data_IF_286555468463
#
_entry.id   IF_286555468463
#
_cell.length_a   1.000
_cell.length_b   1.000
_cell.length_c   1.000
_cell.angle_alpha   90.00
_cell.angle_beta   90.00
_cell.angle_gamma   90.00
#
_symmetry.space_group_name_H-M   'P 1'
#
loop_
_entity.id
_entity.type
_entity.pdbx_description
1 polymer ?
#
# COMPACT_ATOMS: atom_id res chain seq x y z
N UNK A 1 -18.54 29.53 -2.82
CA UNK A 1 -17.63 28.56 -1.51
C UNK A 1 -17.20 27.95 -2.07
N UNK A 2 -15.63 27.81 -2.06
CA UNK A 2 -14.73 26.35 -2.25
C UNK A 2 -14.61 25.94 -1.21
N UNK A 3 -15.13 24.34 -1.35
CA UNK A 3 -15.27 23.75 0.25
C UNK A 3 -13.95 22.25 0.15
N UNK A 4 -12.60 23.06 0.58
CA UNK A 4 -11.39 22.19 0.34
C UNK A 4 -11.78 20.65 0.86
N UNK A 5 -11.47 19.93 -0.06
CA UNK A 5 -11.79 18.39 0.66
C UNK A 5 -10.17 17.93 1.30
N UNK A 6 -10.76 17.46 2.56
CA UNK A 6 -9.72 17.37 4.22
C UNK A 6 -9.79 15.65 4.11
N UNK A 7 -8.33 15.19 4.28
CA UNK A 7 -8.67 13.39 4.66
C UNK A 7 -7.72 13.47 5.85
N UNK A 8 -8.27 13.05 6.89
CA UNK A 8 -8.05 13.03 8.18
C UNK A 8 -7.10 11.41 8.12
N UNK A 9 -6.18 11.22 8.90
CA UNK A 9 -5.25 9.86 8.88
C UNK A 9 -4.98 9.89 10.42
N UNK A 10 -4.04 8.79 10.44
CA UNK A 10 -3.26 8.35 11.98
C UNK A 10 -2.20 9.81 12.09
N UNK A 11 -1.19 9.47 11.04
CA UNK A 11 -0.21 10.75 10.58
C UNK A 11 -0.40 12.36 10.71
N UNK A 12 -1.59 12.81 10.32
CA UNK A 12 -2.20 13.99 10.11
C UNK A 12 -3.54 14.24 9.22
N UNK A 13 -3.42 15.60 8.62
CA UNK A 13 -4.43 15.88 7.82
C UNK A 13 -4.01 16.48 6.55
N UNK A 14 -4.64 15.98 5.08
CA UNK A 14 -4.40 16.07 4.08
C UNK A 14 -5.00 17.00 3.54
N UNK A 15 -5.08 18.00 2.53
CA UNK A 15 -5.89 19.38 2.11
C UNK A 15 -5.44 18.98 0.47
N UNK A 16 -6.58 18.90 -0.17
CA UNK A 16 -6.28 18.68 -1.42
C UNK A 16 -6.69 20.54 -1.83
N UNK A 17 -5.54 21.11 -2.94
CA UNK A 17 -5.78 22.00 -3.38
C UNK A 17 -5.85 21.72 -4.84
N UNK A 18 -7.21 21.29 -5.39
CA UNK A 18 -7.93 20.65 -6.47
C UNK A 18 -7.11 19.54 -7.26
N UNK A 19 -7.40 18.55 -6.79
CA UNK A 19 -6.40 17.27 -6.74
C UNK A 19 -7.13 15.83 -7.00
N UNK A 20 -6.44 15.26 -7.76
CA UNK A 20 -6.57 14.06 -7.83
C UNK A 20 -5.37 13.25 -7.01
N UNK A 21 -5.70 12.04 -6.16
CA UNK A 21 -4.63 11.66 -5.40
C UNK A 21 -4.85 10.85 -4.59
N UNK A 22 -4.35 9.46 -4.19
CA UNK A 22 -3.91 8.55 -3.74
C UNK A 22 -3.72 8.44 -2.17
N UNK A 23 -4.59 7.75 -0.96
CA UNK A 23 -4.09 7.68 0.42
C UNK A 23 -4.30 6.63 1.00
N UNK A 24 -3.22 5.75 1.18
CA UNK A 24 -3.19 4.34 1.80
C UNK A 24 -2.52 4.41 2.93
N UNK A 25 -3.51 4.21 4.36
CA UNK A 25 -2.96 4.69 5.57
C UNK A 25 -2.21 2.62 5.54
N UNK A 26 -1.02 2.80 6.18
CA UNK A 26 -1.26 1.07 6.73
C UNK A 26 -1.88 0.47 8.08
N UNK A 27 -2.38 -0.83 8.17
CA UNK A 27 -3.22 -1.33 9.15
C UNK A 27 -2.99 -0.77 10.16
N UNK A 28 -1.63 -0.82 10.61
CA UNK A 28 -1.35 0.10 12.45
C UNK A 28 -1.16 1.67 12.25
N UNK A 29 -1.52 1.87 11.43
CA UNK A 29 -1.33 3.36 11.29
C UNK A 29 -0.65 3.94 11.77
N UNK A 30 0.89 3.23 11.85
CA UNK A 30 2.33 4.18 11.32
C UNK A 30 2.21 5.21 10.90
N UNK A 31 2.21 4.68 9.36
CA UNK A 31 2.80 5.70 8.12
C UNK A 31 1.45 5.49 6.98
N UNK A 32 1.62 6.81 6.27
CA UNK A 32 0.62 6.87 5.20
C UNK A 32 1.02 7.00 4.01
N UNK A 33 0.75 6.13 2.84
CA UNK A 33 1.57 6.76 1.65
C UNK A 33 0.47 7.72 0.58
N UNK A 34 1.19 8.69 -0.06
CA UNK A 34 0.53 9.80 -1.00
C UNK A 34 1.26 9.69 -2.29
N UNK A 35 0.11 9.39 -3.04
CA UNK A 35 0.43 9.74 -4.26
C UNK A 35 -0.41 10.75 -4.89
N UNK A 36 0.33 11.97 -5.61
CA UNK A 36 -0.32 13.20 -6.12
C UNK A 36 -0.56 12.78 -8.10
N UNK A 37 -1.68 13.13 -8.50
CA UNK A 37 -1.18 12.63 -9.72
C UNK A 37 -1.80 13.86 -10.46
N UNK A 38 -2.77 15.20 -9.99
CA UNK A 38 -3.45 16.19 -10.45
C UNK A 38 -3.04 17.03 -9.14
N UNK A 39 -2.99 18.64 -9.93
CA UNK A 39 -2.62 19.69 -8.62
C UNK A 39 -1.45 19.16 -7.74
N UNK A 40 -2.07 19.64 -6.46
CA UNK A 40 -1.06 19.64 -5.15
C UNK A 40 -2.13 19.23 -4.14
N UNK A 41 -1.58 18.40 -3.01
CA UNK A 41 -2.03 18.06 -1.22
C UNK A 41 -1.00 18.81 -0.49
N UNK A 42 -1.46 19.38 0.90
CA UNK A 42 -0.88 20.09 1.75
C UNK A 42 -1.27 18.93 2.99
N UNK A 43 0.03 19.17 3.24
CA UNK A 43 0.03 17.76 4.29
C UNK A 43 0.66 18.63 5.59
N UNK A 44 -0.56 18.35 6.78
CA UNK A 44 -0.34 18.82 8.11
C UNK A 44 -0.15 17.63 9.07
N UNK A 45 1.05 17.49 9.75
CA UNK A 45 1.55 16.47 10.34
C UNK A 45 0.67 16.32 11.55
N UNK A 46 0.19 15.47 12.63
CA UNK A 46 -0.51 15.01 13.61
C UNK A 46 0.26 16.11 14.55
N UNK A 47 -0.11 17.23 15.25
CA UNK A 47 0.20 17.75 16.31
C UNK A 47 0.74 19.13 15.73
N UNK A 48 1.33 19.11 14.56
CA UNK A 48 1.90 20.36 14.07
C UNK A 48 0.97 21.01 13.81
N UNK A 49 0.77 22.73 13.81
CA UNK A 49 0.22 23.94 13.37
C UNK A 49 0.02 24.48 11.97
N UNK A 50 1.05 23.86 11.55
CA UNK A 50 1.53 24.55 9.91
C UNK A 50 1.65 23.67 8.93
N UNK A 51 1.62 23.70 8.16
CA UNK A 51 1.85 22.44 6.73
C UNK A 51 3.48 22.16 7.04
N UNK A 52 3.48 20.25 7.02
CA UNK A 52 5.07 20.35 7.04
C UNK A 52 5.48 19.99 5.13
N UNK A 53 4.95 19.82 4.60
CA UNK A 53 5.01 19.61 3.24
C UNK A 53 3.97 19.95 1.97
N UNK A 54 3.87 20.27 0.72
CA UNK A 54 2.74 20.75 -0.35
C UNK A 54 3.75 19.31 -1.54
N UNK A 55 2.77 18.08 -1.73
CA UNK A 55 2.99 17.25 -2.61
C UNK A 55 2.51 17.93 -3.64
N UNK A 56 3.04 17.84 -5.08
CA UNK A 56 2.80 18.29 -6.46
C UNK A 56 2.21 17.03 -7.41
N UNK A 57 1.56 17.27 -8.15
CA UNK A 57 1.57 15.76 -9.27
C UNK A 57 2.98 15.50 -9.66
N UNK A 58 2.62 14.44 -9.92
CA UNK A 58 3.68 13.34 -9.96
C UNK A 58 4.72 13.04 -9.10
N UNK A 59 3.96 13.25 -8.06
CA UNK A 59 5.13 13.12 -7.12
C UNK A 59 4.31 11.54 -5.59
N UNK A 60 4.74 10.93 -5.11
CA UNK A 60 4.70 9.92 -3.91
C UNK A 60 5.34 10.54 -2.43
N UNK A 61 4.77 10.79 -1.32
CA UNK A 61 5.90 10.40 -0.48
C UNK A 61 5.04 9.42 0.62
N UNK A 62 6.01 8.75 1.57
CA UNK A 62 5.17 8.51 2.49
C UNK A 62 5.56 9.12 3.99
N UNK A 63 4.95 9.45 4.64
CA UNK A 63 4.23 10.16 5.40
C UNK A 63 4.26 9.46 7.07
N UNK A 64 4.68 10.09 7.73
CA UNK A 64 4.73 9.55 9.18
C UNK A 64 4.50 10.26 10.49
N UNK A 65 3.82 9.67 11.48
CA UNK A 65 3.97 11.11 12.97
C UNK A 65 4.79 11.69 13.25
N UNK A 66 6.32 11.30 12.40
CA UNK A 66 7.40 12.03 13.08
C UNK A 66 8.29 12.85 11.79
N UNK A 67 7.23 12.79 11.01
CA UNK A 67 8.08 13.49 9.28
C UNK A 67 7.54 12.57 8.47
N UNK A 68 7.64 13.66 7.09
CA UNK A 68 7.81 13.37 5.95
C UNK A 68 8.85 12.67 5.27
N UNK A 69 8.80 11.88 4.66
CA UNK A 69 9.62 11.25 3.32
C UNK A 69 10.27 12.14 2.47
N UNK A 70 11.35 11.99 1.84
CA UNK A 70 11.76 12.77 0.34
C UNK A 70 10.53 12.00 -0.84
N UNK A 71 10.37 13.12 -1.83
CA UNK A 71 9.52 13.18 -2.38
C UNK A 71 10.15 12.17 -3.37
N UNK A 72 9.63 11.62 -4.22
CA UNK A 72 9.59 10.38 -5.27
C UNK A 72 8.37 10.58 -6.47
N UNK A 73 8.87 10.07 -7.57
CA UNK A 73 7.90 10.22 -8.78
C UNK A 73 7.06 9.48 -8.60
N UNK A 74 5.80 9.40 -8.58
CA UNK A 74 4.85 8.39 -8.90
C UNK A 74 4.65 7.33 -9.74
N UNK A 75 4.77 6.24 -9.12
CA UNK A 75 5.00 5.42 -10.01
C UNK A 75 3.28 4.79 -9.81
N UNK A 76 3.07 4.15 -11.72
CA UNK A 76 2.03 3.23 -11.80
C UNK A 76 1.44 1.91 -10.38
N UNK A 77 2.61 1.37 -10.06
CA UNK A 77 2.32 0.30 -8.90
C UNK A 77 1.65 0.96 -7.92
N UNK A 78 1.91 2.58 -7.42
CA UNK A 78 1.17 3.04 -6.47
C UNK A 78 -0.53 3.79 -6.77
N UNK A 79 -1.02 3.14 -7.55
CA UNK A 79 -2.10 3.59 -7.98
C UNK A 79 -2.87 2.45 -8.69
N UNK A 80 -2.37 1.39 -8.60
CA UNK A 80 -2.74 -0.19 -9.54
C UNK A 80 -3.78 -0.44 -8.06
N UNK A 81 -4.17 -0.27 -6.81
CA UNK A 81 -4.81 -0.94 -6.14
C UNK A 81 -6.26 -0.50 -6.48
N UNK A 82 -5.84 0.88 -6.39
CA UNK A 82 -7.57 1.77 -7.28
C UNK A 82 -8.03 1.16 -8.57
N UNK A 83 -7.01 0.20 -9.24
CA UNK A 83 -7.87 -0.50 -10.31
C UNK A 83 -7.89 -2.20 -9.96
N UNK A 84 -7.71 -2.35 -8.58
CA UNK A 84 -7.99 -3.35 -8.01
C UNK A 84 -7.29 -4.90 -8.32
N UNK A 85 -5.78 -3.93 -8.60
CA UNK A 85 -4.21 -4.73 -9.06
C UNK A 85 -2.99 -4.41 -7.77
N UNK A 86 -2.47 -5.35 -7.51
CA UNK A 86 -1.66 -5.16 -6.64
C UNK A 86 -0.28 -5.49 -8.05
N UNK A 87 0.87 -4.02 -8.25
CA UNK A 87 1.55 -4.20 -9.27
C UNK A 87 3.20 -4.53 -8.02
N UNK A 88 3.87 -5.54 -7.79
CA UNK A 88 4.94 -5.81 -7.48
C UNK A 88 6.02 -5.59 -8.15
N UNK A 89 7.17 -5.16 -8.05
CA UNK A 89 8.16 -4.39 -8.54
C UNK A 89 9.86 -4.59 -7.62
N UNK A 90 10.18 -5.89 -7.79
CA UNK A 90 11.27 -6.72 -6.86
C UNK A 90 10.65 -6.29 -5.29
N UNK A 91 9.55 -6.87 -4.88
CA UNK A 91 8.80 -6.64 -3.79
C UNK A 91 9.12 -7.90 -2.73
N UNK A 92 9.11 -7.85 -1.47
CA UNK A 92 9.13 -8.92 -1.07
C UNK A 92 8.28 -9.38 -0.65
N UNK A 93 8.77 -10.65 -0.61
CA UNK A 93 6.97 -12.08 -0.30
C UNK A 93 6.28 -11.48 0.98
N UNK A 94 6.77 -10.96 1.98
CA UNK A 94 6.34 -10.33 3.10
C UNK A 94 5.27 -9.09 3.01
N UNK A 95 5.84 -8.25 1.88
CA UNK A 95 4.99 -7.22 1.74
C UNK A 95 4.44 -7.35 0.89
N UNK A 96 4.10 -8.41 -0.47
CA UNK A 96 2.63 -8.87 -1.00
C UNK A 96 2.18 -9.53 0.01
N UNK A 97 2.49 -10.62 0.63
CA UNK A 97 1.64 -11.38 1.73
C UNK A 97 0.85 -10.22 2.78
N UNK A 98 1.64 -8.91 3.09
CA UNK A 98 0.61 -7.78 3.67
C UNK A 98 0.15 -6.78 2.88
N UNK A 99 0.24 -7.10 1.72
CA UNK A 99 -0.85 -5.94 1.00
C UNK A 99 -1.94 -6.71 0.65
N UNK A 100 -1.87 -7.76 -0.07
CA UNK A 100 -2.97 -8.73 0.25
C UNK A 100 -4.11 -9.49 0.66
N UNK A 101 -3.10 -9.18 2.78
CA UNK A 101 -3.94 -9.76 3.34
C UNK A 101 -5.26 -8.06 3.89
N UNK A 102 -4.66 -7.77 2.87
CA UNK A 102 -5.67 -6.17 3.13
C UNK A 102 -7.18 -6.37 2.70
N UNK A 103 -7.10 -7.30 1.30
CA UNK A 103 -8.39 -7.26 0.80
C UNK A 103 -8.60 -8.41 0.74
N UNK A 104 -8.54 -9.76 1.55
CA UNK A 104 -8.80 -10.66 2.00
C UNK A 104 -10.04 -11.23 3.46
N UNK A 105 -10.75 -11.83 3.71
CA UNK A 105 -11.04 -11.98 5.18
C UNK A 105 -9.81 -13.07 5.45
N UNK A 106 -9.84 -13.10 7.00
CA UNK A 106 -8.62 -14.18 7.70
C UNK A 106 -7.29 -13.72 7.48
N UNK A 107 -6.25 -14.27 8.29
CA UNK A 107 -5.08 -14.87 8.68
C UNK A 107 -4.18 -14.80 6.75
N UNK A 108 -3.23 -13.93 6.70
CA UNK A 108 -2.34 -14.74 5.40
C UNK A 108 -0.76 -14.50 6.22
N UNK A 109 -0.21 -15.18 6.58
CA UNK A 109 1.19 -15.74 7.01
C UNK A 109 2.07 -15.28 6.07
N UNK A 110 3.38 -14.84 6.08
CA UNK A 110 4.57 -15.49 5.61
C UNK A 110 5.60 -16.07 6.34
N UNK A 111 5.92 -17.29 5.77
CA UNK A 111 6.96 -17.73 7.00
C UNK A 111 8.51 -17.56 6.54
N UNK A 112 9.42 -16.97 7.48
CA UNK A 112 11.22 -16.02 7.97
C UNK A 112 11.50 -16.84 6.54
N UNK A 113 11.47 -18.02 5.77
CA UNK A 113 12.24 -18.59 5.12
C UNK A 113 11.48 -17.91 3.61
N UNK A 114 11.01 -17.08 3.21
CA UNK A 114 9.56 -16.81 1.93
C UNK A 114 9.99 -15.48 2.31
N UNK A 115 9.90 -14.65 3.18
CA UNK A 115 9.67 -13.02 3.48
C UNK A 115 10.58 -11.78 2.57
N UNK A 116 11.74 -12.86 2.30
CA UNK A 116 12.86 -12.16 1.55
C UNK A 116 12.44 -12.19 -0.04
N UNK A 117 11.94 -13.28 -0.74
CA UNK A 117 11.50 -13.83 -2.01
C UNK A 117 11.30 -12.50 -2.80
N UNK A 118 12.00 -12.06 -3.63
CA UNK A 118 11.32 -10.93 -4.53
C UNK A 118 10.73 -11.06 -5.49
N UNK A 119 9.01 -10.64 -5.42
CA UNK A 119 7.93 -10.75 -6.28
C UNK A 119 7.76 -9.76 -7.54
N UNK A 120 7.58 -10.20 -8.67
CA UNK A 120 7.69 -8.89 -9.92
C UNK A 120 6.32 -9.74 -10.65
N UNK A 121 5.44 -8.65 -10.64
CA UNK A 121 4.22 -8.82 -11.64
C UNK A 121 3.14 -8.24 -11.02
N UNK A 122 2.04 -8.46 -11.72
CA UNK A 122 0.71 -7.82 -11.67
C UNK A 122 0.16 -8.93 -10.46
N UNK A 123 -1.19 -8.88 -9.55
CA UNK A 123 -1.67 -9.74 -8.92
C UNK A 123 -2.95 -9.18 -8.82
N UNK A 124 -4.26 -10.03 -9.00
CA UNK A 124 -5.75 -9.18 -8.70
C UNK A 124 -5.84 -9.34 -7.49
N UNK A 125 -6.40 -7.79 -6.85
CA UNK A 125 -7.03 -8.12 -5.26
C UNK A 125 -8.44 -8.45 -5.04
N UNK A 126 -9.10 -8.11 -5.96
CA UNK A 126 -10.51 -9.29 -5.88
C UNK A 126 -10.64 -10.07 -5.95
N UNK A 127 -9.42 -11.37 -6.26
CA UNK A 127 -9.33 -12.45 -5.59
C UNK A 127 -7.95 -12.80 -5.71
N UNK A 128 -7.76 -12.70 -4.06
CA UNK A 128 -6.71 -12.98 -3.35
C UNK A 128 -6.08 -14.91 -3.53
N UNK A 129 -7.50 -15.37 -3.69
CA UNK A 129 -6.25 -17.29 -3.84
C UNK A 129 -6.19 -17.28 -5.01
N UNK A 130 -6.41 -16.82 -6.19
CA UNK A 130 -5.75 -16.34 -7.78
C UNK A 130 -4.62 -15.81 -7.70
N UNK A 131 -4.28 -14.66 -7.16
CA UNK A 131 -3.23 -14.11 -6.93
C UNK A 131 -1.71 -15.35 -5.96
N UNK A 132 -2.57 -15.89 -4.79
CA UNK A 132 -1.79 -16.32 -4.07
C UNK A 132 -1.39 -18.07 -5.54
N UNK A 133 -2.11 -18.40 -6.15
CA UNK A 133 -2.17 -19.53 -6.85
C UNK A 133 -0.92 -18.90 -8.00
N UNK A 134 -1.07 -17.92 -8.22
CA UNK A 134 0.21 -17.49 -9.35
C UNK A 134 1.11 -17.43 -8.64
N UNK A 135 1.80 -17.01 -7.26
CA UNK A 135 2.45 -16.29 -6.55
C UNK A 135 3.03 -17.73 -6.36
N UNK A 136 2.62 -19.03 -5.92
CA UNK A 136 2.73 -20.53 -6.14
C UNK A 136 3.38 -21.35 -7.19
N UNK A 137 2.88 -20.70 -8.64
CA UNK A 137 3.27 -21.20 -9.52
C UNK A 137 4.96 -20.72 -10.58
N UNK A 138 4.77 -19.04 -9.55
CA UNK A 138 5.91 -18.62 -10.60
C UNK A 138 7.28 -18.70 -9.15
N UNK A 139 6.95 -18.97 -7.93
CA UNK A 139 8.17 -18.49 -7.12
C UNK A 139 8.45 -20.23 -6.52
N UNK A 140 9.71 -20.54 -5.60
CA UNK A 140 9.63 -21.73 -5.20
C UNK A 140 9.34 -21.68 -3.42
N UNK A 141 7.52 -21.38 -3.66
CA UNK A 141 6.67 -20.86 -2.46
C UNK A 141 5.61 -21.97 -2.65
N UNK A 142 5.35 -22.71 -1.45
CA UNK A 142 3.92 -23.63 -1.15
C UNK A 142 2.68 -22.72 -0.25
N UNK A 143 1.83 -22.92 -1.10
CA UNK A 143 0.38 -22.11 -0.38
C UNK A 143 -0.36 -22.98 1.11
N UNK A 144 -0.18 -23.37 2.07
CA UNK A 144 -0.62 -23.86 2.94
C UNK A 144 -2.08 -23.01 3.71
N UNK A 145 -3.71 -23.57 3.26
CA UNK A 145 -4.83 -23.58 3.31
C UNK A 145 -5.01 -24.03 4.60
N UNK A 146 -5.61 -23.56 6.12
CA UNK A 146 -6.25 -24.01 6.83
C UNK A 146 -7.98 -23.28 6.98
N UNK A 147 -8.61 -24.04 7.85
CA UNK A 147 -10.17 -23.48 8.19
C UNK A 147 -10.94 -22.93 7.52
N UNK A 148 -10.95 -23.52 5.84
CA UNK A 148 -11.55 -23.49 4.76
C UNK A 148 -10.73 -22.32 3.86
N UNK A 149 -9.70 -21.92 3.81
CA UNK A 149 -8.76 -20.61 4.04
C UNK A 149 -8.89 -19.37 4.86
N UNK A 150 -9.40 -19.55 5.96
CA UNK A 150 -9.24 -18.19 7.09
C UNK A 150 -8.02 -18.13 7.13
N UNK A 151 -7.31 -19.21 7.53
CA UNK A 151 -5.33 -19.04 7.90
C UNK A 151 -5.25 -19.56 6.42
N UNK A 152 -4.09 -19.06 5.95
CA UNK A 152 -3.44 -18.91 4.82
C UNK A 152 -1.93 -18.73 5.13
N UNK A 153 -0.81 -20.11 5.38
CA UNK A 153 0.41 -19.42 5.19
C UNK A 153 0.99 -19.86 3.80
N UNK A 154 1.76 -18.85 3.39
CA UNK A 154 2.86 -19.12 1.88
C UNK A 154 4.29 -19.19 2.35
N UNK A 155 5.06 -20.69 2.28
CA UNK A 155 5.99 -21.22 3.07
C UNK A 155 6.97 -21.85 1.80
N UNK A 156 8.04 -21.04 1.81
CA UNK A 156 9.37 -21.62 0.84
C UNK A 156 9.17 -23.10 0.52
N UNK A 157 8.88 -23.31 -0.59
CA UNK A 157 9.73 -24.89 -1.08
C UNK A 157 10.60 -25.58 -0.84
#
# INVERSE_FOLDING_TARGET
MDRPLLVATAVGRLRALGTRFSVQQNSEGKFVDLAVTEGAVEVTLLGASRPALVVPAGSWARLTALGTGELQTVRPQQLAWAHGMLVADAMPMAEVCTQLSRYRPGLLHCTPEAVSIKVSGAYPLADTDRALAMLAETYAVTVHRRWQGYWVTVAAS
#
